data_IF_241575318485
#
_entry.id   IF_241575318485
#
_cell.length_a   1.000
_cell.length_b   1.000
_cell.length_c   1.000
_cell.angle_alpha   90.00
_cell.angle_beta   90.00
_cell.angle_gamma   90.00
#
_symmetry.space_group_name_H-M   'P 1'
#
loop_
_entity.id
_entity.type
_entity.pdbx_description
1 polymer ?
#
# COMPACT_ATOMS: atom_id res chain seq x y z
N UNK A 1 -24.96 58.43 -23.61
CA UNK A 1 -25.73 57.44 -23.83
C UNK A 1 -25.71 57.04 -22.16
N UNK A 2 -26.63 56.75 -21.58
CA UNK A 2 -26.24 56.31 -20.14
C UNK A 2 -26.93 54.84 -20.39
N UNK A 3 -26.98 54.16 -19.11
CA UNK A 3 -27.03 52.68 -18.41
C UNK A 3 -26.70 51.11 -19.52
N UNK A 4 -26.49 50.91 -18.75
CA UNK A 4 -26.35 50.02 -17.68
C UNK A 4 -25.76 49.16 -16.75
N UNK A 5 -24.78 49.50 -15.46
CA UNK A 5 -23.75 48.95 -14.69
C UNK A 5 -24.66 47.79 -14.00
N UNK A 6 -25.17 46.64 -14.18
CA UNK A 6 -25.95 45.59 -13.77
C UNK A 6 -24.92 44.37 -13.12
N UNK A 7 -24.37 45.01 -12.69
CA UNK A 7 -23.15 43.44 -11.70
C UNK A 7 -23.78 43.93 -10.55
N UNK A 8 -24.78 43.87 -9.62
CA UNK A 8 -25.16 43.71 -8.71
C UNK A 8 -24.73 43.09 -7.90
N UNK A 9 -24.39 42.60 -6.60
CA UNK A 9 -23.74 42.19 -5.62
C UNK A 9 -23.80 40.39 -5.60
N UNK A 10 -23.11 39.65 -6.18
CA UNK A 10 -23.01 38.26 -6.27
C UNK A 10 -23.41 37.74 -4.51
N UNK A 11 -24.39 37.53 -3.79
CA UNK A 11 -24.69 37.21 -2.93
C UNK A 11 -24.40 35.80 -3.08
N UNK A 12 -23.00 35.01 -2.50
CA UNK A 12 -22.63 33.60 -2.80
C UNK A 12 -23.19 32.83 -1.61
N UNK A 13 -24.35 32.23 -2.28
CA UNK A 13 -24.98 31.27 -0.76
C UNK A 13 -24.83 29.71 -1.37
N UNK A 14 -23.65 29.24 0.31
CA UNK A 14 -22.99 27.84 -0.10
C UNK A 14 -24.49 26.59 0.14
N UNK A 15 -24.30 25.84 -0.70
CA UNK A 15 -25.46 24.90 -0.74
C UNK A 15 -24.81 23.99 0.19
N UNK A 16 -26.04 23.52 1.18
CA UNK A 16 -26.47 22.51 2.74
C UNK A 16 -25.90 23.42 3.90
N UNK A 17 -26.59 24.33 4.23
CA UNK A 17 -27.00 24.31 5.56
C UNK A 17 -28.70 23.78 5.87
N UNK A 18 -28.79 22.71 5.92
CA UNK A 18 -29.98 22.44 6.83
C UNK A 18 -29.54 22.50 8.29
N UNK A 19 -30.38 23.03 8.80
CA UNK A 19 -31.29 23.51 9.87
C UNK A 19 -30.33 24.50 11.33
N UNK A 20 -29.82 25.36 11.20
CA UNK A 20 -30.37 26.27 12.46
C UNK A 20 -30.44 27.88 12.23
N UNK A 21 -32.02 27.71 11.62
CA UNK A 21 -32.68 28.89 11.22
C UNK A 21 -32.64 29.82 11.87
N UNK A 22 -32.05 29.87 13.92
CA UNK A 22 -32.36 31.13 14.39
C UNK A 22 -31.37 31.96 14.71
N UNK A 23 -30.50 32.30 14.31
CA UNK A 23 -29.49 33.55 14.41
C UNK A 23 -29.26 34.27 13.47
N UNK A 24 -29.49 34.41 12.16
CA UNK A 24 -29.20 35.08 11.03
C UNK A 24 -29.93 35.92 10.56
N UNK A 25 -31.09 35.80 11.13
CA UNK A 25 -32.13 37.04 11.28
C UNK A 25 -31.93 38.09 11.92
N UNK A 26 -31.41 37.98 13.04
CA UNK A 26 -31.23 39.16 13.75
C UNK A 26 -29.85 39.97 14.29
N UNK A 27 -28.65 39.63 13.14
CA UNK A 27 -27.40 40.75 12.83
C UNK A 27 -28.10 42.12 12.00
N UNK A 28 -27.84 43.08 12.62
CA UNK A 28 -27.72 44.74 11.71
C UNK A 28 -26.92 44.87 11.02
N UNK A 29 -26.75 45.54 9.97
CA UNK A 29 -25.61 45.74 8.97
C UNK A 29 -24.98 45.38 9.27
N UNK A 30 -23.78 46.34 9.84
CA UNK A 30 -22.66 46.06 10.77
C UNK A 30 -22.09 44.66 11.19
N UNK A 31 -22.95 43.71 12.01
CA UNK A 31 -22.68 42.88 12.79
C UNK A 31 -22.86 41.80 11.63
N UNK A 32 -23.89 42.03 10.02
CA UNK A 32 -23.52 41.17 8.83
C UNK A 32 -22.22 41.42 7.93
N UNK A 33 -21.89 42.46 8.24
CA UNK A 33 -20.02 42.72 7.59
C UNK A 33 -19.44 42.54 8.38
N UNK A 34 -19.44 42.61 9.93
CA UNK A 34 -18.32 41.94 10.56
C UNK A 34 -17.99 40.40 10.66
N UNK A 35 -18.79 39.83 10.72
CA UNK A 35 -19.17 38.03 10.53
C UNK A 35 -18.89 37.87 8.89
N UNK A 36 -19.02 38.43 7.78
CA UNK A 36 -18.27 38.17 6.58
C UNK A 36 -16.74 37.76 6.87
N UNK A 37 -16.61 39.33 7.53
CA UNK A 37 -14.82 39.84 7.43
C UNK A 37 -14.41 38.71 8.03
N UNK A 38 -14.83 38.67 9.49
CA UNK A 38 -14.68 37.35 10.23
C UNK A 38 -14.05 35.95 9.29
N UNK A 39 -15.10 35.57 9.06
CA UNK A 39 -15.08 34.47 8.19
C UNK A 39 -14.01 34.05 7.59
N UNK A 40 -13.58 35.39 6.66
CA UNK A 40 -12.56 35.83 5.60
C UNK A 40 -11.54 35.61 5.76
N UNK A 41 -11.22 36.08 7.21
CA UNK A 41 -10.12 35.50 8.03
C UNK A 41 -9.88 34.41 8.83
N UNK A 42 -10.78 33.77 9.15
CA UNK A 42 -10.60 32.31 9.74
C UNK A 42 -10.36 31.68 8.58
N UNK A 43 -11.38 31.80 7.08
CA UNK A 43 -10.63 31.03 5.89
C UNK A 43 -9.05 31.04 5.59
N UNK A 44 -8.93 32.36 5.66
CA UNK A 44 -6.85 32.36 5.41
C UNK A 44 -6.21 32.03 6.16
N UNK A 45 -6.69 31.94 7.91
CA UNK A 45 -6.33 31.63 8.37
C UNK A 45 -5.67 29.59 8.46
N UNK A 46 -6.93 29.03 8.03
CA UNK A 46 -6.85 27.44 7.50
C UNK A 46 -6.05 27.51 6.83
N UNK A 47 -5.68 28.39 6.01
CA UNK A 47 -4.99 28.35 4.46
C UNK A 47 -3.60 28.31 4.85
N UNK A 48 -3.09 29.07 6.34
CA UNK A 48 -1.95 29.45 6.45
C UNK A 48 -1.35 27.85 7.54
N UNK A 49 -2.43 27.48 8.26
CA UNK A 49 -2.23 26.33 8.90
C UNK A 49 -1.90 24.95 8.08
N UNK A 50 -2.62 25.04 6.98
CA UNK A 50 -2.45 24.24 6.06
C UNK A 50 -1.01 24.25 5.27
N UNK A 51 -0.41 25.32 5.13
CA UNK A 51 0.79 25.51 4.29
C UNK A 51 1.76 25.17 5.84
N UNK A 52 1.44 25.53 6.92
CA UNK A 52 2.17 25.18 7.89
C UNK A 52 2.60 23.37 7.89
N UNK A 53 1.57 22.71 7.30
CA UNK A 53 1.73 21.21 7.49
C UNK A 53 2.08 20.74 6.40
N UNK A 54 2.11 21.48 5.45
CA UNK A 54 2.86 20.68 3.85
C UNK A 54 4.66 21.48 4.19
N UNK A 55 4.70 22.45 4.59
CA UNK A 55 5.95 22.70 5.24
C UNK A 55 6.85 21.71 5.89
N UNK A 56 6.14 21.19 6.45
CA UNK A 56 6.82 20.54 7.86
C UNK A 56 6.90 19.01 6.88
N UNK A 57 5.83 18.34 6.22
CA UNK A 57 6.05 17.40 5.71
C UNK A 57 6.93 17.12 4.08
N UNK A 58 7.20 18.59 3.60
CA UNK A 58 8.40 18.81 2.61
C UNK A 58 9.83 19.05 3.07
N UNK A 59 9.61 19.54 4.21
CA UNK A 59 11.04 20.07 4.92
C UNK A 59 11.72 19.11 6.12
N UNK A 60 10.69 18.58 6.98
CA UNK A 60 11.08 18.08 8.15
C UNK A 60 12.05 17.43 8.01
N UNK A 61 13.38 16.64 9.24
CA UNK A 61 14.09 15.51 9.09
C UNK A 61 13.52 14.59 10.47
N UNK A 62 12.67 14.99 11.21
CA UNK A 62 12.46 14.16 12.13
C UNK A 62 11.18 13.23 11.32
N UNK A 63 10.89 11.85 11.64
CA UNK A 63 10.66 10.92 11.40
C UNK A 63 9.25 11.41 11.99
N UNK A 64 8.70 11.48 12.87
CA UNK A 64 7.59 11.49 13.58
C UNK A 64 6.73 12.63 13.08
N UNK A 65 7.55 13.65 12.72
CA UNK A 65 6.91 14.87 12.50
C UNK A 65 6.46 14.62 10.72
N UNK A 66 7.14 13.92 10.54
CA UNK A 66 7.17 13.79 8.68
C UNK A 66 5.86 12.74 8.86
N UNK A 67 5.56 11.90 9.96
CA UNK A 67 4.27 11.09 9.81
C UNK A 67 3.20 11.52 10.73
N UNK A 68 3.22 12.64 11.56
CA UNK A 68 2.52 13.37 11.85
C UNK A 68 1.58 14.34 11.02
N UNK A 69 2.35 14.92 10.26
CA UNK A 69 2.13 16.03 9.28
C UNK A 69 1.31 15.41 7.70
N UNK A 70 1.84 14.23 7.95
CA UNK A 70 1.30 13.86 6.86
C UNK A 70 -0.42 13.45 7.30
N UNK A 71 -0.44 12.61 8.43
CA UNK A 71 -1.76 12.15 8.98
C UNK A 71 -3.02 13.61 9.35
N UNK A 72 -2.20 14.81 9.57
CA UNK A 72 -2.95 15.68 9.63
C UNK A 72 -3.35 16.47 8.40
N UNK A 73 -2.88 16.27 7.15
CA UNK A 73 -3.02 16.75 6.01
C UNK A 73 -4.08 15.70 5.03
N UNK A 74 -3.90 13.98 5.53
CA UNK A 74 -5.02 13.36 4.95
C UNK A 74 -6.27 13.70 5.69
N UNK A 75 -6.34 14.16 6.27
CA UNK A 75 -7.89 14.45 7.26
C UNK A 75 -8.39 16.34 7.16
N UNK A 76 -7.55 16.78 6.56
CA UNK A 76 -7.36 18.41 6.48
C UNK A 76 -8.50 18.75 5.65
N UNK A 77 -9.37 19.59 5.65
CA UNK A 77 -10.06 20.64 5.08
C UNK A 77 -10.23 21.82 5.11
N UNK A 78 -9.34 22.09 3.69
CA UNK A 78 -8.87 22.95 3.33
C UNK A 78 -9.65 24.23 3.00
N UNK A 79 -10.88 23.74 1.67
CA UNK A 79 -11.81 24.48 1.53
C UNK A 79 -12.78 24.84 2.99
N UNK A 80 -13.51 26.01 2.88
CA UNK A 80 -14.58 26.47 3.58
C UNK A 80 -15.62 26.81 2.78
N UNK A 81 -16.99 27.10 3.59
CA UNK A 81 -18.09 28.08 2.73
C UNK A 81 -18.19 28.98 2.38
N UNK A 82 -16.56 29.85 2.85
CA UNK A 82 -16.18 31.28 2.36
C UNK A 82 -14.89 31.51 1.41
N UNK A 83 -14.38 30.41 1.09
CA UNK A 83 -13.11 30.50 0.25
C UNK A 83 -13.01 28.90 0.12
N UNK A 84 -12.66 29.08 -1.18
CA UNK A 84 -12.22 27.90 -2.00
C UNK A 84 -10.84 27.95 -3.04
N UNK A 85 -9.67 26.79 -2.60
CA UNK A 85 -8.39 27.04 -2.58
C UNK A 85 -8.57 26.34 -4.84
N UNK A 86 -8.04 26.84 -5.63
CA UNK A 86 -8.24 26.70 -6.61
C UNK A 86 -7.06 25.33 -6.64
N UNK A 87 -6.10 25.32 -5.99
CA UNK A 87 -4.93 23.75 -6.31
C UNK A 87 -5.12 23.11 -4.79
N UNK A 88 -5.42 22.11 -5.12
CA UNK A 88 -5.16 21.56 -4.00
C UNK A 88 -4.92 19.90 -4.28
N UNK A 89 -3.78 19.55 -3.19
CA UNK A 89 -3.73 17.84 -3.65
C UNK A 89 -4.79 17.11 -2.51
N UNK A 90 -5.17 15.73 -3.32
CA UNK A 90 -6.24 15.00 -2.81
C UNK A 90 -5.77 13.98 -1.26
N UNK A 91 -6.84 13.71 -1.15
CA UNK A 91 -6.21 12.54 0.63
C UNK A 91 -5.12 11.85 0.24
N UNK A 92 -5.33 11.15 -1.33
CA UNK A 92 -4.62 10.40 -1.64
C UNK A 92 -2.79 10.65 -2.27
N UNK A 93 -2.65 11.79 -2.17
CA UNK A 93 -1.69 12.58 -3.02
C UNK A 93 -1.26 12.54 -1.36
N UNK A 94 -1.61 13.11 -0.05
CA UNK A 94 -0.68 13.02 1.02
C UNK A 94 0.20 11.90 1.31
N UNK A 95 -0.37 10.65 1.19
CA UNK A 95 0.22 9.34 1.55
C UNK A 95 1.56 9.27 -0.09
N UNK A 96 1.09 9.28 -1.33
CA UNK A 96 2.54 9.56 -1.90
C UNK A 96 3.69 10.44 -1.80
N UNK A 97 3.34 11.60 -1.47
CA UNK A 97 4.29 12.59 -0.46
C UNK A 97 4.77 12.12 0.48
N UNK A 98 4.25 11.19 1.35
CA UNK A 98 4.92 10.76 2.60
C UNK A 98 5.98 9.46 1.74
N UNK A 99 5.52 8.47 1.22
CA UNK A 99 6.44 7.87 1.04
C UNK A 99 7.78 8.66 0.24
N UNK A 100 7.40 9.59 -0.49
CA UNK A 100 8.25 9.69 -1.62
C UNK A 100 9.34 10.66 -0.31
N UNK A 101 8.62 11.10 0.89
CA UNK A 101 9.56 11.71 2.08
C UNK A 101 10.19 10.79 2.78
N UNK A 102 9.55 9.77 2.77
CA UNK A 102 10.02 8.64 4.16
C UNK A 102 12.14 8.26 3.73
N UNK A 103 10.99 7.53 1.71
CA UNK A 103 12.68 7.16 1.18
C UNK A 103 13.81 8.18 1.28
N UNK A 104 13.13 9.89 0.91
CA UNK A 104 14.34 10.14 0.89
C UNK A 104 15.17 10.64 2.57
N UNK A 105 14.42 10.80 3.36
CA UNK A 105 14.93 10.57 4.83
C UNK A 105 15.87 9.54 5.13
N UNK A 106 15.99 8.77 4.72
CA UNK A 106 16.75 7.46 4.36
C UNK A 106 17.75 6.95 3.30
N UNK A 107 17.83 8.25 2.14
CA UNK A 107 18.78 8.31 1.21
C UNK A 107 18.51 7.14 0.23
N UNK A 108 17.22 6.97 -0.09
CA UNK A 108 16.77 5.81 -0.55
C UNK A 108 15.62 5.98 -1.80
N UNK A 109 15.65 7.03 -2.36
CA UNK A 109 15.11 7.65 -3.01
C UNK A 109 15.05 6.95 -4.75
N UNK A 110 13.90 5.99 -4.71
CA UNK A 110 14.06 4.71 -5.62
C UNK A 110 12.68 5.25 -7.05
N UNK A 111 11.67 5.98 -6.05
CA UNK A 111 10.95 6.56 -6.90
C UNK A 111 10.06 7.74 -7.37
N UNK A 112 9.50 7.99 -8.79
CA UNK A 112 9.94 9.63 -8.98
C UNK A 112 8.30 10.15 -8.69
N UNK A 113 7.85 10.95 -8.06
CA UNK A 113 6.66 11.54 -7.65
C UNK A 113 6.34 12.81 -9.14
N UNK A 114 5.29 12.28 -9.95
CA UNK A 114 4.67 12.97 -10.78
C UNK A 114 3.37 13.10 -10.35
N UNK A 115 2.89 14.79 -11.31
CA UNK A 115 1.46 15.15 -11.27
C UNK A 115 1.05 15.19 -12.74
N UNK A 116 -0.20 14.62 -12.92
CA UNK A 116 -0.82 14.18 -13.96
C UNK A 116 -2.02 15.54 -14.25
N UNK A 117 -2.04 16.36 -14.79
CA UNK A 117 -2.79 17.59 -15.01
C UNK A 117 -4.21 17.03 -15.95
N UNK A 118 -3.62 15.93 -16.40
CA UNK A 118 -5.16 15.29 -16.64
C UNK A 118 -6.05 14.85 -16.11
N UNK A 119 -5.88 14.04 -15.48
CA UNK A 119 -6.41 13.41 -14.10
C UNK A 119 -6.30 13.89 -12.78
N UNK A 120 -5.68 15.20 -12.26
CA UNK A 120 -5.42 16.13 -11.15
C UNK A 120 -5.41 15.00 -10.02
N UNK A 121 -4.05 14.20 -10.07
CA UNK A 121 -3.70 13.16 -9.46
C UNK A 121 -2.27 13.09 -9.11
N UNK A 122 -1.33 13.60 -7.92
CA UNK A 122 -0.21 12.47 -8.27
C UNK A 122 0.06 10.94 -8.57
N UNK A 123 1.14 10.46 -8.88
CA UNK A 123 1.53 9.60 -9.31
C UNK A 123 2.96 9.00 -8.94
N UNK A 124 3.49 7.77 -8.21
CA UNK A 124 4.85 6.92 -8.57
C UNK A 124 4.77 6.76 -9.98
N UNK A 125 5.97 6.99 -10.61
CA UNK A 125 6.81 6.33 -11.43
C UNK A 125 7.88 5.57 -11.25
N UNK A 126 8.27 4.23 -11.13
CA UNK A 126 9.29 3.70 -10.87
C UNK A 126 10.40 2.84 -11.79
N UNK A 127 11.56 3.82 -11.66
CA UNK A 127 12.28 3.84 -13.04
C UNK A 127 12.53 2.19 -13.63
N UNK A 128 12.59 1.86 -14.89
CA UNK A 128 12.93 0.25 -15.20
C UNK A 128 11.31 -0.30 -15.69
N UNK A 129 9.95 -0.18 -14.72
CA UNK A 129 9.09 -0.73 -15.29
C UNK A 129 7.64 0.06 -15.75
N UNK A 130 8.14 1.44 -15.21
CA UNK A 130 7.11 2.88 -15.92
C UNK A 130 6.33 3.15 -16.82
N UNK A 131 6.84 2.14 -18.05
CA UNK A 131 5.84 2.08 -19.34
C UNK A 131 4.71 1.04 -19.15
N UNK A 132 5.02 -0.11 -17.99
CA UNK A 132 3.53 -0.49 -18.08
C UNK A 132 2.76 0.04 -16.89
N UNK A 133 2.75 0.86 -16.14
CA UNK A 133 1.61 1.57 -15.29
C UNK A 133 2.22 2.38 -14.13
N UNK A 134 1.92 3.06 -13.44
CA UNK A 134 1.86 4.18 -12.38
C UNK A 134 1.33 3.97 -11.16
N UNK A 135 1.58 4.13 -10.10
CA UNK A 135 0.69 3.82 -9.13
C UNK A 135 0.59 4.73 -8.13
N UNK A 136 -0.66 4.79 -7.48
CA UNK A 136 -1.72 5.90 -6.81
C UNK A 136 -2.20 5.23 -5.46
N UNK A 137 -2.65 5.84 -4.65
CA UNK A 137 -3.24 5.73 -3.64
C UNK A 137 -4.81 5.42 -3.62
N UNK A 138 -5.71 4.92 -3.18
CA UNK A 138 -7.22 4.58 -3.45
C UNK A 138 -7.58 4.77 -2.01
N UNK A 139 -8.38 6.15 -1.80
CA UNK A 139 -8.79 6.10 -0.11
C UNK A 139 -9.70 4.47 0.11
N UNK A 140 -9.91 4.18 1.30
CA UNK A 140 -10.61 3.06 1.91
C UNK A 140 -11.56 4.11 2.41
N UNK A 141 -12.73 3.98 1.86
CA UNK A 141 -13.60 5.42 2.83
C UNK A 141 -15.13 4.09 3.98
N UNK A 142 -14.13 2.98 4.06
CA UNK A 142 -14.70 2.18 5.42
C UNK A 142 -14.46 2.44 6.59
N UNK A 143 -15.02 2.10 7.69
CA UNK A 143 -15.04 2.68 9.04
C UNK A 143 -13.15 2.36 9.62
N UNK A 144 -12.67 1.28 8.68
CA UNK A 144 -11.30 0.77 9.17
C UNK A 144 -10.38 2.20 8.56
N UNK A 145 -11.09 2.90 7.72
CA UNK A 145 -10.30 4.00 6.94
C UNK A 145 -8.73 3.29 6.49
N UNK A 146 -8.10 4.07 5.86
CA UNK A 146 -6.72 4.23 5.74
C UNK A 146 -6.65 3.97 3.94
N UNK A 147 -5.44 3.46 3.31
CA UNK A 147 -5.59 3.66 2.03
C UNK A 147 -4.74 2.19 1.24
N UNK A 148 -4.98 2.43 -0.12
CA UNK A 148 -5.00 1.19 -0.63
C UNK A 148 -3.68 2.01 -1.78
N UNK A 149 -2.50 1.47 -2.33
CA UNK A 149 -2.03 1.44 -2.92
C UNK A 149 -1.69 0.81 -3.97
N UNK A 150 -2.48 0.79 -5.45
CA UNK A 150 -2.54 0.33 -6.74
C UNK A 150 -1.81 0.77 -7.57
N UNK A 151 -1.58 -0.04 -8.37
CA UNK A 151 -0.82 -0.25 -9.82
C UNK A 151 -2.51 0.02 -10.90
N UNK A 152 -2.23 1.03 -11.72
CA UNK A 152 -3.24 2.01 -12.23
C UNK A 152 -3.98 1.28 -13.24
N UNK A 153 -2.87 0.25 -14.28
CA UNK A 153 -3.54 -0.30 -15.58
C UNK A 153 -3.95 -1.63 -15.15
N UNK A 154 -3.77 -2.27 -13.85
CA UNK A 154 -4.36 -3.71 -13.77
C UNK A 154 -5.27 -3.54 -12.71
N UNK A 155 -4.93 -2.76 -12.05
CA UNK A 155 -5.70 -2.53 -10.93
C UNK A 155 -5.65 -3.13 -9.47
N UNK A 156 -4.29 -3.88 -9.63
CA UNK A 156 -3.40 -4.72 -8.61
C UNK A 156 -3.52 -3.90 -7.33
N UNK A 157 -3.65 -4.54 -5.82
CA UNK A 157 -3.81 -3.87 -4.58
C UNK A 157 -2.36 -4.33 -4.25
N UNK A 158 -1.46 -3.62 -4.28
CA UNK A 158 -0.33 -4.03 -3.27
C UNK A 158 0.37 -4.19 -1.92
N UNK A 159 -0.49 -3.27 -1.49
CA UNK A 159 -0.64 -2.66 0.22
C UNK A 159 -1.75 -2.26 0.25
N UNK A 160 -2.07 -2.23 1.76
CA UNK A 160 -2.88 -1.15 2.58
C UNK A 160 -2.17 -0.91 3.64
N UNK A 161 -2.21 0.59 3.89
CA UNK A 161 -1.67 1.60 4.87
C UNK A 161 -2.41 2.65 5.78
N UNK A 162 -2.58 2.02 6.65
CA UNK A 162 -3.69 3.05 8.10
C UNK A 162 -2.64 3.28 8.76
N UNK A 163 -2.05 4.73 8.92
CA UNK A 163 -1.54 5.72 9.76
C UNK A 163 -2.13 5.44 10.92
N UNK A 164 -3.14 5.74 11.15
CA UNK A 164 -3.79 6.05 12.70
C UNK A 164 -3.39 4.51 13.50
N UNK A 165 -3.64 3.30 12.55
CA UNK A 165 -3.44 2.07 12.97
C UNK A 165 -2.20 1.76 13.24
N UNK A 166 -1.57 2.45 12.69
CA UNK A 166 0.03 1.28 12.38
C UNK A 166 0.49 0.20 11.48
N UNK A 167 -0.39 0.30 10.27
CA UNK A 167 -0.42 -0.66 10.05
C UNK A 167 -0.20 -0.80 8.63
N UNK A 168 0.99 -1.91 8.14
CA UNK A 168 1.04 -1.91 6.35
C UNK A 168 1.07 -3.21 5.93
N UNK A 169 0.24 -3.70 5.09
CA UNK A 169 0.08 -5.26 4.94
C UNK A 169 0.16 -5.51 3.50
N UNK A 170 0.98 -6.36 2.90
CA UNK A 170 0.82 -6.37 1.72
C UNK A 170 0.11 -7.73 0.84
N UNK A 171 -0.44 -7.66 -0.55
CA UNK A 171 -1.20 -8.33 -0.68
C UNK A 171 -0.57 -9.30 -1.87
N UNK A 172 -0.80 -10.99 -1.26
CA UNK A 172 0.16 -11.93 -1.67
C UNK A 172 -0.31 -11.67 -3.14
N UNK A 173 -1.77 -11.69 -3.67
CA UNK A 173 -2.63 -12.10 -4.82
C UNK A 173 -1.82 -11.43 -5.70
N UNK A 174 -2.05 -10.00 -4.91
CA UNK A 174 -1.40 -8.88 -6.26
C UNK A 174 -0.40 -8.32 -6.65
N UNK A 175 0.53 -8.62 -5.33
CA UNK A 175 2.00 -9.18 -5.71
C UNK A 175 2.50 -10.01 -6.70
N UNK A 176 1.77 -11.41 -6.61
CA UNK A 176 2.45 -12.76 -7.44
C UNK A 176 1.32 -12.32 -9.05
N UNK A 177 0.12 -11.75 -9.05
CA UNK A 177 -0.25 -11.29 -10.25
C UNK A 177 0.51 -10.62 -10.95
N UNK A 178 0.50 -9.22 -10.42
CA UNK A 178 1.64 -8.23 -11.02
C UNK A 178 2.81 -8.53 -11.63
N UNK A 179 4.12 -8.71 -10.24
CA UNK A 179 5.14 -8.95 -10.28
C UNK A 179 5.54 -10.38 -10.88
N UNK A 180 4.97 -11.63 -10.41
CA UNK A 180 5.31 -12.84 -10.93
C UNK A 180 4.60 -13.04 -12.10
N UNK A 181 3.66 -12.94 -12.28
CA UNK A 181 2.66 -13.13 -13.67
C UNK A 181 2.81 -12.25 -14.53
N UNK A 182 2.56 -11.39 -14.21
CA UNK A 182 2.73 -9.90 -15.45
C UNK A 182 4.19 -8.97 -16.07
N UNK A 183 4.93 -8.43 -14.96
CA UNK A 183 6.33 -8.01 -15.06
C UNK A 183 7.12 -8.89 -15.47
N UNK A 184 6.97 -10.68 -14.89
CA UNK A 184 8.01 -11.87 -15.85
C UNK A 184 7.90 -11.88 -17.41
N UNK A 185 6.44 -11.11 -17.66
CA UNK A 185 7.08 -11.70 -19.14
C UNK A 185 7.46 -10.40 -19.85
N UNK A 186 7.21 -9.26 -19.33
CA UNK A 186 8.29 -8.16 -19.86
C UNK A 186 9.34 -7.63 -19.61
N UNK A 187 9.68 -7.68 -18.08
CA UNK A 187 10.77 -7.66 -17.29
C UNK A 187 11.80 -8.50 -17.01
N UNK A 188 12.89 -8.64 -16.78
CA UNK A 188 14.22 -9.40 -16.16
C UNK A 188 14.27 -9.24 -14.63
N UNK A 189 14.06 -10.00 -14.04
CA UNK A 189 14.42 -10.19 -12.58
C UNK A 189 15.31 -9.52 -11.80
N UNK A 190 16.29 -8.59 -12.09
CA UNK A 190 17.00 -7.82 -11.93
C UNK A 190 15.91 -6.62 -11.75
N UNK A 191 15.49 -6.34 -12.53
CA UNK A 191 14.55 -4.93 -12.67
C UNK A 191 12.95 -5.31 -11.78
N UNK A 192 12.57 -6.31 -11.52
CA UNK A 192 11.48 -6.98 -11.17
C UNK A 192 12.06 -6.47 -9.24
N UNK A 193 13.31 -7.06 -8.95
CA UNK A 193 13.89 -7.69 -8.15
C UNK A 193 14.29 -5.72 -7.44
N UNK A 194 14.28 -5.18 -8.13
CA UNK A 194 14.35 -3.56 -7.47
C UNK A 194 12.92 -3.09 -7.08
N UNK A 195 12.13 -3.07 -7.69
CA UNK A 195 10.47 -2.73 -7.22
C UNK A 195 10.38 -3.67 -5.80
N UNK A 196 10.59 -4.87 -5.42
CA UNK A 196 10.53 -5.22 -4.86
C UNK A 196 11.15 -5.14 -3.52
N UNK A 197 12.30 -4.80 -3.20
CA UNK A 197 13.22 -3.92 -2.83
C UNK A 197 12.52 -2.68 -2.38
N UNK A 198 12.30 -2.25 -3.35
CA UNK A 198 11.87 -1.26 -3.06
C UNK A 198 10.16 -0.58 -2.05
N UNK A 199 9.50 -2.13 -1.92
CA UNK A 199 8.69 -2.33 -1.07
C UNK A 199 9.02 -2.81 0.01
N UNK A 200 10.13 -3.42 0.44
CA UNK A 200 10.50 -4.19 1.15
C UNK A 200 11.37 -2.89 2.31
N UNK A 201 11.74 -2.10 1.61
CA UNK A 201 12.61 -0.76 2.41
C UNK A 201 11.47 0.03 2.60
N UNK A 202 10.21 0.30 2.50
CA UNK A 202 9.18 0.95 2.84
C UNK A 202 9.04 0.00 3.73
N UNK A 203 8.33 -1.14 4.00
CA UNK A 203 8.12 -1.34 5.08
C UNK A 203 8.85 -1.81 6.79
N UNK A 204 10.44 -2.28 6.30
CA UNK A 204 11.26 -1.45 6.92
C UNK A 204 11.56 0.11 7.54
N UNK A 205 11.17 0.59 6.71
CA UNK A 205 10.89 2.02 7.22
C UNK A 205 10.36 2.72 7.90
N UNK A 206 8.52 1.61 8.01
CA UNK A 206 7.40 2.12 8.58
C UNK A 206 7.59 0.98 10.42
N UNK A 207 8.51 -0.14 10.05
CA UNK A 207 8.63 -0.87 11.27
C UNK A 207 9.67 -0.18 12.22
N UNK A 208 11.06 0.27 12.13
CA UNK A 208 11.63 0.50 12.45
C UNK A 208 11.75 2.14 13.00
N UNK A 209 10.79 2.91 11.89
CA UNK A 209 10.97 4.69 12.74
C UNK A 209 9.38 4.80 13.17
N UNK A 210 8.60 3.87 13.19
CA UNK A 210 7.42 4.14 13.45
C UNK A 210 6.58 2.89 14.48
N UNK A 211 7.24 1.97 14.27
CA UNK A 211 6.65 1.17 15.13
C UNK A 211 5.34 0.31 14.27
N UNK A 212 5.22 0.00 13.23
CA UNK A 212 3.84 -0.36 12.51
C UNK A 212 4.19 -1.67 12.42
N UNK A 213 3.39 -2.30 12.27
CA UNK A 213 2.57 -3.93 12.32
C UNK A 213 2.62 -4.01 10.64
N UNK A 214 3.71 -4.77 10.06
CA UNK A 214 4.18 -4.78 8.71
C UNK A 214 4.03 -6.16 8.73
N UNK A 215 3.55 -6.79 7.53
CA UNK A 215 3.11 -7.84 6.91
C UNK A 215 4.27 -7.96 5.55
N UNK A 216 5.08 -8.37 5.49
CA UNK A 216 6.18 -8.28 4.05
C UNK A 216 5.37 -9.65 3.24
N UNK A 217 4.33 -10.70 4.06
CA UNK A 217 3.80 -11.52 3.16
C UNK A 217 5.20 -12.37 2.36
N UNK A 218 4.78 -12.56 0.89
CA UNK A 218 5.42 -13.91 0.10
C UNK A 218 6.81 -13.24 -0.17
N UNK A 219 7.17 -11.31 0.27
CA UNK A 219 8.44 -11.39 0.21
C UNK A 219 9.22 -11.22 1.18
N UNK A 220 8.60 -11.48 2.37
CA UNK A 220 9.63 -12.14 3.73
C UNK A 220 10.42 -12.74 3.70
N UNK A 221 11.66 -12.47 3.90
CA UNK A 221 12.76 -13.47 3.89
C UNK A 221 13.31 -14.34 5.27
N UNK A 222 12.41 -14.17 6.20
CA UNK A 222 12.20 -14.80 7.18
C UNK A 222 12.46 -16.00 7.14
N UNK A 223 13.92 -16.88 7.95
CA UNK A 223 13.45 -18.73 7.92
C UNK A 223 12.61 -19.07 9.13
N UNK A 224 11.51 -17.86 9.52
CA UNK A 224 10.85 -18.39 10.32
C UNK A 224 9.01 -18.06 9.84
N UNK A 225 9.15 -17.33 9.12
CA UNK A 225 8.51 -17.02 8.06
C UNK A 225 7.54 -18.14 7.38
N UNK A 226 6.15 -18.53 7.90
CA UNK A 226 5.02 -19.45 7.98
C UNK A 226 4.44 -18.56 6.62
N UNK A 227 4.71 -19.01 5.34
CA UNK A 227 3.92 -18.54 4.52
C UNK A 227 2.47 -19.98 4.04
N UNK A 228 1.48 -19.48 4.82
CA UNK A 228 0.15 -20.00 5.07
C UNK A 228 -0.84 -20.20 3.76
N UNK A 229 -0.87 -21.18 3.10
CA UNK A 229 -2.04 -21.24 2.00
C UNK A 229 -3.38 -20.78 2.45
N UNK A 230 -4.04 -20.00 1.56
CA UNK A 230 -5.85 -20.30 2.06
C UNK A 230 -6.85 -20.75 2.13
N UNK A 231 -6.29 -22.24 1.06
CA UNK A 231 -6.70 -23.94 1.46
C UNK A 231 -6.43 -24.27 2.15
N UNK A 232 -7.32 -24.63 3.14
CA UNK A 232 -7.12 -25.42 4.28
C UNK A 232 -7.05 -27.19 3.95
N UNK A 233 -7.76 -27.61 2.61
CA UNK A 233 -7.40 -28.93 1.73
C UNK A 233 -5.74 -29.21 1.90
N UNK A 234 -5.18 -30.43 2.35
CA UNK A 234 -3.92 -30.90 1.98
C UNK A 234 -3.88 -30.90 0.69
N UNK A 235 -2.72 -30.30 -0.05
CA UNK A 235 -2.53 -30.31 -1.06
C UNK A 235 -1.88 -31.44 -1.73
N UNK A 236 -2.43 -32.60 -1.78
CA UNK A 236 -1.75 -33.78 -2.24
C UNK A 236 -1.44 -33.81 -3.64
N UNK A 237 -2.37 -33.22 -4.43
CA UNK A 237 -2.08 -33.13 -5.77
C UNK A 237 -1.03 -32.16 -6.67
N UNK A 238 -1.34 -31.20 -5.84
CA UNK A 238 0.19 -30.45 -6.12
C UNK A 238 1.10 -30.67 -5.43
N UNK A 239 1.73 -31.58 -4.38
CA UNK A 239 2.51 -32.30 -3.97
C UNK A 239 3.16 -32.99 -4.90
N UNK A 240 1.68 -34.47 -5.35
CA UNK A 240 2.38 -35.16 -6.83
C UNK A 240 3.07 -34.26 -7.97
N UNK A 241 2.67 -33.31 -8.47
CA UNK A 241 2.75 -32.29 -9.15
C UNK A 241 4.25 -32.00 -9.00
N UNK A 242 5.14 -31.49 -7.91
CA UNK A 242 5.78 -31.38 -6.94
C UNK A 242 7.32 -32.04 -7.19
N UNK A 243 6.75 -33.24 -6.95
CA UNK A 243 7.89 -34.18 -7.02
C UNK A 243 8.31 -34.68 -8.67
N UNK A 244 7.23 -35.33 -9.37
CA UNK A 244 7.59 -35.07 -10.57
C UNK A 244 8.18 -34.02 -11.22
N UNK A 245 8.11 -32.72 -11.13
CA UNK A 245 8.77 -31.44 -11.62
C UNK A 245 9.89 -31.33 -10.99
N UNK A 246 10.18 -31.42 -9.97
CA UNK A 246 11.43 -31.17 -8.92
C UNK A 246 12.60 -32.34 -9.61
N UNK A 247 12.26 -33.54 -9.96
CA UNK A 247 13.03 -34.58 -10.25
C UNK A 247 13.33 -34.63 -11.91
N UNK A 248 12.72 -33.91 -13.00
CA UNK A 248 12.80 -33.82 -14.07
C UNK A 248 13.51 -32.42 -14.00
N UNK A 249 13.92 -31.74 -13.51
CA UNK A 249 14.78 -30.52 -13.19
C UNK A 249 16.30 -30.70 -12.16
N UNK A 250 16.48 -32.52 -12.11
CA UNK A 250 17.26 -32.80 -11.07
C UNK A 250 17.32 -32.48 -10.06
N UNK A 251 16.34 -32.00 -8.93
CA UNK A 251 15.97 -31.41 -7.51
C UNK A 251 15.23 -32.51 -7.02
N UNK A 252 15.90 -32.36 -5.33
CA UNK A 252 15.55 -33.56 -4.94
C UNK A 252 14.22 -32.88 -3.88
N UNK A 253 13.20 -33.77 -3.61
CA UNK A 253 12.02 -34.27 -2.99
C UNK A 253 11.94 -34.76 -1.65
N UNK A 254 12.05 -34.88 -0.80
CA UNK A 254 12.53 -35.75 0.29
C UNK A 254 11.25 -35.81 1.84
N UNK A 255 10.52 -36.70 2.34
CA UNK A 255 9.58 -36.93 3.19
C UNK A 255 10.92 -36.66 4.07
N UNK A 256 10.11 -35.49 5.51
CA UNK A 256 10.91 -35.23 6.52
C UNK A 256 10.02 -36.47 7.43
N UNK A 257 10.77 -35.65 8.78
CA UNK A 257 10.45 -36.71 9.77
C UNK A 257 8.87 -36.83 10.44
N UNK A 258 7.78 -36.07 10.36
CA UNK A 258 6.92 -35.71 10.35
C UNK A 258 5.78 -35.58 9.05
N UNK A 259 5.71 -36.42 8.00
CA UNK A 259 5.54 -36.07 6.30
C UNK A 259 5.24 -34.48 6.02
N UNK A 260 6.57 -33.99 6.18
CA UNK A 260 6.85 -32.64 5.34
C UNK A 260 6.98 -33.22 4.09
N UNK A 261 6.86 -32.19 3.18
CA UNK A 261 7.95 -32.33 1.97
C UNK A 261 8.71 -31.28 1.55
N UNK A 262 9.75 -31.80 1.69
CA UNK A 262 11.31 -31.10 1.71
C UNK A 262 11.52 -30.80 0.22
N UNK A 263 11.92 -29.75 -0.69
CA UNK A 263 12.49 -29.62 -1.89
C UNK A 263 13.69 -29.03 -1.08
N UNK A 264 14.96 -29.72 -1.99
CA UNK A 264 16.38 -29.20 -1.80
C UNK A 264 16.43 -28.59 -3.33
N UNK A 265 16.90 -27.06 -2.97
CA UNK A 265 17.74 -26.15 -3.82
C UNK A 265 18.87 -25.86 -4.08
N UNK A 266 19.45 -25.56 -4.94
CA UNK A 266 20.85 -24.70 -5.26
C UNK A 266 21.35 -23.94 -3.98
N UNK A 267 22.51 -23.94 -3.57
CA UNK A 267 23.24 -22.48 -2.43
C UNK A 267 23.01 -22.77 -1.33
N UNK A 268 22.26 -24.09 -1.14
CA UNK A 268 21.79 -24.72 0.38
C UNK A 268 20.13 -23.96 0.94
N UNK A 269 19.34 -23.64 -0.09
CA UNK A 269 18.33 -23.21 0.17
C UNK A 269 17.05 -24.50 0.45
N UNK A 270 16.43 -24.32 1.58
CA UNK A 270 15.29 -25.67 0.73
C UNK A 270 13.96 -24.72 1.41
N UNK A 271 12.96 -25.52 0.55
CA UNK A 271 11.39 -25.28 1.16
C UNK A 271 10.59 -26.38 1.67
N UNK A 272 10.02 -26.24 2.48
CA UNK A 272 9.78 -26.90 3.23
C UNK A 272 7.71 -26.86 3.50
N UNK A 273 7.07 -27.97 2.81
CA UNK A 273 5.63 -27.50 2.88
C UNK A 273 5.57 -28.92 3.85
N UNK A 274 4.46 -28.05 4.93
CA UNK A 274 4.10 -28.94 5.69
C UNK A 274 2.60 -28.40 6.89
N UNK A 275 2.05 -29.14 7.11
CA UNK A 275 0.67 -28.45 8.35
C UNK A 275 1.44 -28.21 10.15
N UNK A 276 1.16 -27.15 9.85
CA UNK A 276 1.53 -26.03 10.75
C UNK A 276 0.68 -26.72 11.73
N UNK A 277 -0.85 -27.02 11.74
CA UNK A 277 -1.59 -27.52 13.02
C UNK A 277 -1.22 -28.52 13.77
N UNK A 278 -0.17 -29.36 13.13
CA UNK A 278 0.38 -30.45 13.80
C UNK A 278 1.30 -30.22 15.52
N UNK A 279 1.97 -28.63 15.52
CA UNK A 279 2.48 -28.05 16.04
C UNK A 279 1.16 -27.83 17.80
N UNK A 280 0.50 -27.14 16.88
CA UNK A 280 -0.81 -26.04 17.63
C UNK A 280 -1.61 -27.73 18.00
N UNK A 281 -1.76 -28.42 19.12
CA UNK A 281 -2.76 -29.25 19.88
C UNK A 281 -4.17 -28.85 19.95
N UNK A 282 -4.21 -27.26 20.19
CA UNK A 282 -5.61 -26.77 19.96
C UNK A 282 -6.44 -26.33 18.77
N UNK A 283 -5.73 -26.09 17.63
CA UNK A 283 -5.94 -26.07 16.44
C UNK A 283 -7.16 -26.84 15.57
N UNK A 284 -8.08 -26.34 15.60
CA UNK A 284 -9.45 -26.99 14.84
C UNK A 284 -9.50 -27.67 13.45
N UNK A 285 -8.45 -26.79 12.87
CA UNK A 285 -8.34 -26.57 11.82
C UNK A 285 -7.00 -26.81 10.58
N UNK A 286 -6.25 -27.60 9.43
CA UNK A 286 -5.74 -27.45 8.83
C UNK A 286 -4.81 -26.47 8.79
N UNK A 287 -3.56 -26.36 9.16
CA UNK A 287 -2.93 -25.00 8.49
C UNK A 287 -1.55 -25.37 7.59
N UNK A 288 -1.96 -25.76 6.43
CA UNK A 288 -1.13 -26.38 5.48
C UNK A 288 -0.29 -24.52 4.60
N UNK A 289 1.11 -24.71 4.36
CA UNK A 289 1.99 -23.84 4.25
C UNK A 289 3.17 -24.16 3.87
N UNK A 290 3.83 -23.40 3.59
CA UNK A 290 5.52 -23.45 3.43
C UNK A 290 6.50 -22.77 3.84
N UNK A 291 7.51 -22.74 4.61
CA UNK A 291 8.75 -22.16 4.93
C UNK A 291 9.52 -22.13 4.05
N UNK A 292 10.69 -21.57 3.80
CA UNK A 292 11.75 -20.95 3.06
C UNK A 292 13.03 -20.82 3.54
N UNK A 293 13.76 -21.41 3.69
CA UNK A 293 15.04 -21.11 4.75
C UNK A 293 16.58 -21.11 3.49
N UNK A 294 17.28 -20.43 4.32
CA UNK A 294 18.69 -20.38 3.52
C UNK A 294 19.75 -19.86 4.34
N UNK A 295 20.75 -20.31 4.58
CA UNK A 295 21.90 -19.68 5.14
C UNK A 295 22.07 -18.59 5.84
N UNK A 296 21.46 -17.52 4.99
CA UNK A 296 21.66 -15.57 5.07
C UNK A 296 20.59 -15.13 5.81
N UNK A 297 19.37 -15.87 5.76
CA UNK A 297 18.32 -15.43 5.88
C UNK A 297 18.18 -14.45 5.01
N UNK A 298 17.94 -14.43 3.63
CA UNK A 298 17.70 -13.74 2.46
C UNK A 298 16.57 -14.00 1.28
N UNK A 299 16.41 -15.23 1.24
CA UNK A 299 15.34 -15.69 0.40
C UNK A 299 14.39 -15.95 0.51
N UNK A 300 12.91 -15.22 0.02
CA UNK A 300 11.54 -15.40 0.29
C UNK A 300 10.94 -15.96 -0.80
N UNK A 301 10.14 -16.77 -0.46
CA UNK A 301 9.22 -16.94 -1.52
C UNK A 301 9.23 -16.47 -2.84
N UNK A 302 8.75 -15.24 -2.74
CA UNK A 302 9.14 -14.17 -4.16
C UNK A 302 9.79 -14.27 -4.84
N UNK A 303 11.30 -14.67 -4.03
CA UNK A 303 12.46 -14.80 -5.41
C UNK A 303 12.47 -16.35 -5.76
N UNK A 304 12.01 -17.38 -4.78
CA UNK A 304 12.00 -18.82 -5.76
C UNK A 304 11.21 -18.92 -6.96
N UNK A 305 10.36 -18.26 -6.68
CA UNK A 305 9.40 -17.68 -7.75
C UNK A 305 9.84 -17.20 -8.92
N UNK A 306 10.81 -16.60 -8.88
CA UNK A 306 11.36 -15.74 -10.08
C UNK A 306 12.83 -16.77 -10.60
N UNK A 307 13.65 -17.21 -9.32
CA UNK A 307 14.83 -17.87 -9.66
C UNK A 307 14.63 -19.20 -10.36
N UNK A 308 13.67 -20.20 -10.20
CA UNK A 308 13.03 -21.59 -10.47
C UNK A 308 11.73 -21.19 -11.51
N UNK A 309 11.85 -21.34 -12.95
CA UNK A 309 10.84 -21.58 -13.64
C UNK A 309 9.72 -22.48 -13.36
N UNK A 310 10.65 -24.00 -12.50
CA UNK A 310 9.52 -25.11 -12.26
C UNK A 310 8.69 -24.90 -10.80
N UNK A 311 9.71 -24.00 -10.30
CA UNK A 311 8.57 -23.99 -9.01
C UNK A 311 7.65 -22.88 -9.20
N UNK A 312 7.94 -21.73 -10.01
CA UNK A 312 7.05 -21.05 -10.87
C UNK A 312 5.60 -21.42 -11.28
N UNK A 313 6.02 -22.43 -12.48
CA UNK A 313 5.15 -22.73 -13.03
C UNK A 313 4.07 -24.13 -12.12
N UNK A 314 5.03 -24.77 -11.38
CA UNK A 314 4.01 -25.60 -10.32
C UNK A 314 2.95 -24.45 -9.65
N UNK A 315 3.75 -23.52 -9.16
CA UNK A 315 3.16 -22.82 -8.13
C UNK A 315 2.05 -22.23 -8.87
N UNK A 316 1.83 -21.70 -10.21
CA UNK A 316 0.68 -20.65 -10.59
C UNK A 316 -0.24 -21.86 -11.09
N UNK A 317 0.10 -23.16 -11.10
CA UNK A 317 -0.78 -24.45 -12.07
C UNK A 317 -1.50 -25.06 -10.98
N UNK A 318 -1.11 -24.11 -9.79
CA UNK A 318 -1.76 -25.15 -8.47
C UNK A 318 -2.57 -24.00 -7.32
N UNK A 319 -2.90 -22.89 -8.25
CA UNK A 319 -3.04 -21.39 -6.90
C UNK A 319 -4.21 -21.93 -6.14
N UNK A 320 -5.39 -22.80 -6.90
CA UNK A 320 -6.39 -22.71 -6.34
C UNK A 320 -6.46 -23.56 -4.56
N UNK A 321 -4.98 -24.49 -4.53
CA UNK A 321 -4.82 -25.28 -3.81
C UNK A 321 -3.72 -24.31 -2.68
N UNK A 322 -2.51 -23.38 -3.46
CA UNK A 322 -1.44 -23.40 -2.63
C UNK A 322 -1.17 -21.84 -2.70
N UNK A 323 -2.44 -20.95 -2.91
CA UNK A 323 -2.71 -19.21 -3.28
C UNK A 323 -1.77 -19.14 -1.64
N UNK A 324 -1.22 -18.36 -1.57
CA UNK A 324 -0.38 -17.88 -0.21
C UNK A 324 -1.91 -17.18 0.19
N UNK A 325 -1.89 -16.83 1.42
CA UNK A 325 -2.93 -15.92 2.34
C UNK A 325 -2.86 -15.03 2.47
N UNK A 326 -3.78 -13.41 1.74
CA UNK A 326 -3.42 -12.06 2.51
C UNK A 326 -4.25 -11.92 3.58
N UNK A 327 -3.95 -10.88 4.02
CA UNK A 327 -5.22 -11.09 5.73
C UNK A 327 -6.44 -10.20 4.51
N UNK A 328 -7.27 -10.85 5.34
CA UNK A 328 -8.42 -11.33 4.97
C UNK A 328 -9.22 -10.00 5.50
N UNK A 329 -8.45 -8.93 6.33
CA UNK A 329 -9.53 -7.90 7.04
C UNK A 329 -9.45 -6.73 6.20
N UNK A 330 -8.10 -6.95 4.86
CA UNK A 330 -7.76 -5.95 4.29
C UNK A 330 -8.01 -6.13 2.70
N UNK A 331 -7.75 -7.14 2.56
CA UNK A 331 -7.61 -8.34 0.86
C UNK A 331 -8.82 -8.82 1.00
#
# INVERSE_FOLDING_TARGET
MEKNNSNGTVTFYPNNYENSEEDVHSLSTKGRLLSYNNQLKDSLHNGLKFTELLDELIETTDSQNLLRAAMELTLFQLDTAYLVFPQQYSQSDYYLIFLNRLLQLHQNEQVILQSSDRNDELYHEFPGINQNGYFTFRIDNTEEGGAYYTEKNTGEILFYLNFQRRILHFNSRAITNLLVVDYSKTYNYETVKKFEMYLMALGEYFKKDYGFDVDFNIMDPSNSTFYQFGNTGIPQAALDKLFIQAARENFMLVTGLHNEAILKLDNGVEVTIYDKSIEDSSATLNKWGLVVTDDDHKVSWFDLLFQYDFIRTWYLDNLSSLEIQSNPLYF
#
